data_IF_734264366519
#
_entry.id   IF_734264366519
#
_cell.length_a   1.000
_cell.length_b   1.000
_cell.length_c   1.000
_cell.angle_alpha   90.00
_cell.angle_beta   90.00
_cell.angle_gamma   90.00
#
_symmetry.space_group_name_H-M   'P 1'
#
loop_
_entity.id
_entity.type
_entity.pdbx_description
1 polymer ?
#
# COMPACT_ATOMS: atom_id res chain seq x y z
N UNK A 1 19.21 7.44 2.65
CA UNK A 1 18.44 6.05 1.90
C UNK A 1 17.94 5.87 0.30
N UNK A 2 18.63 5.20 0.15
CA UNK A 2 17.89 4.33 -1.48
C UNK A 2 16.78 3.98 -1.32
N UNK A 3 15.48 4.25 -2.21
CA UNK A 3 14.01 3.33 -1.91
C UNK A 3 14.19 2.18 -2.09
N UNK A 4 15.19 1.75 -3.04
CA UNK A 4 14.74 0.25 -3.53
C UNK A 4 15.58 -0.57 -2.40
N UNK A 5 16.37 0.01 -1.92
CA UNK A 5 17.35 -0.31 -1.00
C UNK A 5 16.66 -0.94 0.43
N UNK A 6 15.62 -0.24 0.47
CA UNK A 6 14.63 -0.33 1.64
C UNK A 6 13.65 -1.64 1.39
N UNK A 7 13.59 -2.10 0.70
CA UNK A 7 12.83 -3.71 0.23
C UNK A 7 13.67 -4.73 -0.04
N UNK A 8 14.81 -4.37 0.88
CA UNK A 8 16.02 -5.38 1.05
C UNK A 8 15.48 -6.02 2.36
N UNK A 9 15.20 -5.38 2.89
CA UNK A 9 14.85 -5.77 4.39
C UNK A 9 13.19 -6.46 5.16
N UNK A 10 12.35 -6.18 4.06
CA UNK A 10 11.41 -6.97 4.17
C UNK A 10 11.35 -8.39 3.72
N UNK A 11 10.91 -8.98 4.95
CA UNK A 11 11.19 -10.94 4.89
C UNK A 11 9.75 -10.95 4.08
N UNK A 12 8.56 -10.61 4.68
CA UNK A 12 7.10 -11.15 4.52
C UNK A 12 6.26 -9.91 3.21
N UNK A 13 5.42 -10.83 2.68
CA UNK A 13 4.48 -9.98 1.80
C UNK A 13 3.89 -9.33 2.71
N UNK A 14 3.06 -8.48 1.85
CA UNK A 14 1.85 -7.65 2.70
C UNK A 14 1.70 -7.25 3.89
N UNK A 15 3.14 -6.97 4.53
CA UNK A 15 3.62 -5.87 5.66
C UNK A 15 3.96 -4.97 5.46
N UNK A 16 3.58 -3.81 5.47
CA UNK A 16 4.01 -2.31 5.43
C UNK A 16 5.10 -1.79 6.57
N UNK A 17 6.13 -1.01 6.21
CA UNK A 17 7.03 -0.61 6.51
C UNK A 17 7.25 0.50 6.89
N UNK A 18 7.04 1.52 8.02
CA UNK A 18 6.86 3.21 7.79
C UNK A 18 8.79 3.30 7.64
N UNK A 19 9.23 3.78 6.63
CA UNK A 19 10.92 4.18 6.42
C UNK A 19 10.59 5.87 6.72
N UNK A 20 9.99 6.68 7.26
CA UNK A 20 10.27 7.47 6.89
C UNK A 20 8.66 8.78 7.13
N UNK A 21 8.98 10.02 7.92
CA UNK A 21 7.89 10.96 7.66
C UNK A 21 8.11 12.48 7.06
N UNK A 22 6.66 12.83 6.81
CA UNK A 22 6.83 13.76 6.78
C UNK A 22 5.78 14.93 7.14
N UNK A 23 5.75 15.60 7.64
CA UNK A 23 4.77 15.86 8.60
C UNK A 23 4.06 15.24 9.61
N UNK A 24 2.24 15.43 8.93
CA UNK A 24 1.41 13.74 9.51
C UNK A 24 1.59 13.04 8.25
N UNK A 25 2.13 12.98 7.36
CA UNK A 25 2.52 11.60 6.23
C UNK A 25 3.70 10.75 7.51
N UNK A 26 2.70 9.18 6.75
CA UNK A 26 3.97 8.25 6.53
C UNK A 26 4.49 7.95 5.73
N UNK A 27 5.61 7.76 4.96
CA UNK A 27 6.49 7.18 3.98
C UNK A 27 6.47 5.57 4.32
N UNK A 28 5.77 4.72 3.23
CA UNK A 28 6.22 3.27 3.69
C UNK A 28 6.29 2.32 2.43
N UNK A 29 6.83 1.11 2.50
CA UNK A 29 7.28 0.12 1.42
C UNK A 29 6.46 -1.09 1.99
N UNK A 30 5.65 -1.80 0.59
CA UNK A 30 5.57 -2.99 1.50
C UNK A 30 5.90 -3.65 -0.56
N UNK A 31 5.85 -4.81 0.04
CA UNK A 31 5.85 -6.07 -1.52
C UNK A 31 4.59 -6.67 -1.22
N UNK A 32 3.99 -7.20 -2.32
CA UNK A 32 2.91 -8.00 -2.42
C UNK A 32 3.26 -9.13 -3.83
N UNK A 33 2.45 -10.23 -3.45
CA UNK A 33 2.55 -11.25 -4.18
C UNK A 33 1.24 -11.60 -4.36
N UNK A 34 0.39 -11.88 -5.14
CA UNK A 34 -0.91 -12.83 -5.17
C UNK A 34 -1.79 -11.97 -4.22
N UNK A 35 -3.03 -11.97 -4.63
CA UNK A 35 -4.35 -11.35 -3.66
C UNK A 35 -4.63 -11.93 -2.02
N UNK A 36 -3.95 -11.09 -1.19
CA UNK A 36 -4.57 -11.20 0.08
C UNK A 36 -5.37 -9.69 0.94
N UNK A 37 -4.90 -8.92 -0.10
CA UNK A 37 -5.97 -7.57 0.49
C UNK A 37 -7.30 -7.51 0.70
N UNK A 38 -7.78 -7.21 1.17
CA UNK A 38 -9.85 -7.05 1.71
C UNK A 38 -9.91 -6.00 0.88
N UNK A 39 -10.97 -6.21 0.28
CA UNK A 39 -12.26 -4.66 -0.01
C UNK A 39 -12.02 -3.96 1.03
N UNK A 40 -11.84 -2.98 0.99
CA UNK A 40 -11.67 -1.82 2.19
C UNK A 40 -11.75 -0.31 1.65
N UNK A 41 -11.64 0.24 2.38
CA UNK A 41 -12.04 1.99 2.30
C UNK A 41 -10.99 2.30 3.67
N UNK A 42 -10.64 4.13 3.50
CA UNK A 42 -9.93 4.57 4.13
C UNK A 42 -11.26 5.77 4.15
N UNK A 43 -11.73 6.17 4.76
CA UNK A 43 -12.79 7.16 5.41
C UNK A 43 -12.33 8.45 4.97
N UNK A 44 -11.48 8.94 6.02
CA UNK A 44 -10.57 10.28 5.74
C UNK A 44 -9.69 10.06 5.56
N UNK A 45 -9.23 9.65 4.76
CA UNK A 45 -8.01 9.49 4.10
C UNK A 45 -7.56 9.20 2.48
N UNK A 46 -6.92 10.12 2.24
CA UNK A 46 -6.68 9.52 0.83
C UNK A 46 -5.10 8.59 0.39
N UNK A 47 -4.94 7.75 -0.34
CA UNK A 47 -3.65 6.92 0.19
C UNK A 47 -3.11 7.03 -1.14
N UNK A 48 -1.70 7.28 -1.70
CA UNK A 48 -0.74 7.12 -2.55
C UNK A 48 -0.10 6.31 -2.79
N UNK A 49 -0.26 5.80 -4.21
CA UNK A 49 0.36 4.22 -4.37
C UNK A 49 1.76 4.63 -5.08
N UNK A 50 2.75 4.14 -5.00
CA UNK A 50 3.77 4.78 -6.15
C UNK A 50 4.62 3.09 -6.24
N UNK A 51 4.62 2.99 -7.75
CA UNK A 51 4.93 1.60 -8.22
C UNK A 51 6.49 1.79 -8.42
N UNK A 52 7.33 0.99 -7.36
CA UNK A 52 8.89 1.13 -7.62
C UNK A 52 9.16 -0.05 -8.21
N UNK A 53 8.43 -0.92 -8.68
CA UNK A 53 9.13 -2.07 -9.19
C UNK A 53 7.85 -3.44 -9.55
N UNK A 54 7.74 -3.64 -10.85
CA UNK A 54 6.54 -4.72 -10.82
C UNK A 54 5.20 -4.28 -11.62
N UNK A 55 4.21 -4.71 -11.22
CA UNK A 55 2.86 -4.49 -11.83
C UNK A 55 1.39 -5.21 -10.64
N UNK A 56 1.02 -3.63 -10.65
CA UNK A 56 -0.13 -3.50 -9.86
C UNK A 56 -1.44 -3.82 -10.31
N UNK A 57 -2.43 -4.67 -9.94
CA UNK A 57 -4.03 -4.45 -10.23
C UNK A 57 -4.70 -3.66 -9.47
N UNK A 58 -4.88 -2.46 -9.52
CA UNK A 58 -5.84 -1.47 -8.57
C UNK A 58 -7.64 -1.77 -9.02
N UNK A 59 -8.23 -2.48 -8.11
CA UNK A 59 -9.45 -2.66 -8.47
C UNK A 59 -10.25 -1.75 -7.80
N UNK A 60 -11.16 -0.74 -7.86
CA UNK A 60 -11.52 0.40 -7.08
C UNK A 60 -13.21 -0.12 -7.82
N UNK A 61 -13.92 -0.34 -6.86
CA UNK A 61 -15.46 -0.53 -6.87
C UNK A 61 -15.78 0.18 -7.72
N UNK A 62 -16.45 -0.29 -8.94
CA UNK A 62 -18.00 0.51 -9.91
C UNK A 62 -17.00 1.70 -11.05
N UNK A 63 -15.42 0.77 -10.97
CA UNK A 63 -15.16 1.43 -11.72
C UNK A 63 -14.11 0.81 -12.48
N UNK A 64 -13.15 0.40 -14.02
CA UNK A 64 -12.70 0.00 -14.73
C UNK A 64 -11.04 -0.47 -13.75
N UNK A 65 -11.01 -1.80 -13.67
CA UNK A 65 -9.53 -2.14 -13.29
C UNK A 65 -8.21 -1.09 -13.50
N UNK A 66 -7.34 -1.20 -12.49
CA UNK A 66 -5.85 -0.36 -13.58
C UNK A 66 -4.89 -1.51 -13.02
N UNK A 67 -3.78 -1.15 -14.28
CA UNK A 67 -2.77 -2.01 -14.10
C UNK A 67 -1.69 -1.19 -14.04
N UNK A 68 -1.14 -0.70 -12.95
CA UNK A 68 0.11 0.44 -12.52
C UNK A 68 1.22 -0.31 -12.85
N UNK A 69 2.08 0.17 -13.35
CA UNK A 69 3.59 -0.40 -13.60
C UNK A 69 4.30 0.73 -13.55
N UNK A 70 5.71 0.34 -13.13
CA UNK A 70 6.71 0.24 -12.64
C UNK A 70 7.29 1.82 -13.27
N UNK A 71 7.45 2.87 -12.28
CA UNK A 71 6.72 4.08 -12.18
C UNK A 71 5.64 5.22 -12.53
N UNK A 72 4.69 3.77 -12.02
CA UNK A 72 3.35 5.00 -11.98
C UNK A 72 2.75 5.18 -10.49
N UNK A 73 2.44 6.24 -10.37
CA UNK A 73 1.76 6.58 -9.19
C UNK A 73 0.01 7.05 -9.86
N UNK A 74 -0.64 6.44 -8.20
CA UNK A 74 -1.99 6.49 -8.46
C UNK A 74 -2.90 7.30 -6.84
N UNK A 75 -3.60 7.67 -6.68
CA UNK A 75 -4.13 8.18 -5.51
C UNK A 75 -5.76 7.79 -5.67
N UNK A 76 -5.20 6.61 -4.56
CA UNK A 76 -6.62 6.54 -4.18
C UNK A 76 -7.97 7.18 -2.81
N UNK A 77 -8.57 8.05 -3.72
CA UNK A 77 -9.20 9.35 -2.62
C UNK A 77 -10.36 8.69 -1.61
N UNK A 78 -10.16 9.78 -0.65
CA UNK A 78 -11.04 8.69 0.64
C UNK A 78 -12.35 8.15 0.21
N UNK A 79 -13.06 7.24 0.90
CA UNK A 79 -14.13 6.75 0.96
C UNK A 79 -14.38 5.29 -0.32
N UNK A 80 -13.01 5.57 -0.99
CA UNK A 80 -13.47 4.46 -1.92
C UNK A 80 -12.99 3.19 -1.67
N UNK A 81 -14.38 1.79 -2.08
CA UNK A 81 -13.44 1.14 -1.63
C UNK A 81 -12.59 0.18 -2.77
N UNK A 82 -11.39 -0.18 -2.34
CA UNK A 82 -10.52 -0.48 -3.48
C UNK A 82 -10.11 -2.63 -2.86
N UNK A 83 -9.26 -2.36 -3.50
CA UNK A 83 -7.92 -3.41 -3.40
C UNK A 83 -7.16 -3.50 -4.53
N UNK A 84 -5.93 -4.28 -4.38
CA UNK A 84 -4.53 -4.16 -5.31
C UNK A 84 -4.33 -6.05 -4.91
N UNK A 85 -3.58 -6.55 -5.71
CA UNK A 85 -3.33 -7.91 -5.97
C UNK A 85 -1.85 -7.91 -6.95
N UNK A 86 -1.19 -8.65 -6.71
CA UNK A 86 -0.04 -8.67 -8.39
C UNK A 86 -0.17 -9.86 -8.84
N UNK A 87 0.04 -10.84 -9.98
CA UNK A 87 0.36 -11.63 -10.38
C UNK A 87 2.07 -12.48 -9.86
N UNK A 88 3.08 -11.45 -10.15
CA UNK A 88 4.34 -11.37 -9.68
C UNK A 88 5.22 -10.34 -8.48
N UNK A 89 6.20 -10.52 -7.87
CA UNK A 89 6.57 -9.51 -6.86
C UNK A 89 6.16 -7.88 -7.28
N UNK A 90 5.59 -7.43 -6.43
CA UNK A 90 5.29 -5.86 -6.63
C UNK A 90 5.84 -4.88 -5.78
N UNK A 91 6.72 -4.15 -5.98
CA UNK A 91 7.39 -3.05 -4.67
C UNK A 91 6.67 -1.98 -5.05
N UNK A 92 5.98 -1.44 -4.10
CA UNK A 92 4.89 -0.42 -3.45
C UNK A 92 5.51 0.91 -2.84
N UNK A 93 5.51 1.87 -2.99
CA UNK A 93 5.71 3.14 -1.63
C UNK A 93 4.79 3.59 -1.53
N UNK A 94 4.30 3.60 0.13
CA UNK A 94 2.90 4.55 0.12
C UNK A 94 3.33 5.40 0.34
N UNK A 95 2.09 7.05 0.57
CA UNK A 95 2.11 8.18 1.09
C UNK A 95 1.00 8.19 1.41
N UNK A 96 0.62 8.22 3.24
CA UNK A 96 -0.59 8.26 3.39
C UNK A 96 -0.63 8.89 4.54
N UNK A 97 -1.87 9.46 5.71
CA UNK A 97 -1.52 10.49 6.63
C UNK A 97 -1.33 9.32 7.71
N UNK A 98 -0.95 9.99 9.06
CA UNK A 98 -0.45 8.97 10.34
C UNK A 98 -1.63 8.22 10.80
N UNK A 99 -2.81 8.96 10.61
CA UNK A 99 -4.27 8.33 11.33
C UNK A 99 -4.63 7.17 10.27
N UNK A 100 -4.21 6.39 9.03
CA UNK A 100 -4.47 5.70 8.13
C UNK A 100 -4.27 4.22 8.63
N UNK A 101 -5.41 3.46 8.98
CA UNK A 101 -5.33 2.24 9.14
C UNK A 101 -5.20 1.35 8.01
N UNK A 102 -4.26 0.09 8.07
CA UNK A 102 -3.30 -0.98 7.07
C UNK A 102 -4.88 -1.40 6.19
N UNK A 103 -5.54 -1.46 6.39
CA UNK A 103 -7.03 -2.27 5.52
C UNK A 103 -8.16 -1.55 6.31
N UNK A 104 -7.85 -0.05 6.46
CA UNK A 104 -9.20 0.05 6.81
C UNK A 104 -9.89 -0.22 8.04
N UNK A 105 -10.54 -0.31 8.25
CA UNK A 105 -11.54 -0.76 9.34
C UNK A 105 -12.01 -2.07 9.28
N UNK A 106 -11.63 -3.28 8.28
CA UNK A 106 -11.64 -4.16 7.70
C UNK A 106 -10.36 -5.16 8.42
N UNK A 107 -10.65 -6.39 9.18
CA UNK A 107 -9.57 -6.66 9.46
C UNK A 107 -9.30 -8.07 8.97
N UNK A 108 -7.59 -8.86 8.71
CA UNK A 108 -8.11 -9.90 7.68
C UNK A 108 -6.66 -9.97 8.44
N UNK A 109 -5.74 -11.43 8.17
CA UNK A 109 -4.80 -12.21 8.30
C UNK A 109 -3.73 -11.27 8.14
N UNK A 110 -3.67 -10.44 7.16
CA UNK A 110 -2.63 -9.03 7.17
C UNK A 110 -2.61 -8.21 7.28
N UNK A 111 -3.59 -7.87 8.47
CA UNK A 111 -3.93 -6.40 9.10
C UNK A 111 -2.74 -6.38 10.39
N UNK A 112 -1.72 -5.23 10.24
CA UNK A 112 -0.89 -4.43 10.73
C UNK A 112 -1.41 -3.09 11.55
N UNK A 113 -0.83 -3.09 13.14
CA UNK A 113 -1.10 -1.82 13.53
C UNK A 113 0.43 -0.88 13.41
N UNK A 114 0.09 0.22 13.89
CA UNK A 114 1.04 1.40 13.46
C UNK A 114 2.38 0.41 13.96
N UNK A 115 1.89 0.36 14.97
CA UNK A 115 3.78 -0.51 16.37
C UNK A 115 4.32 -1.64 15.14
N UNK A 116 3.27 -2.26 14.44
CA UNK A 116 3.83 -2.81 13.85
C UNK A 116 4.71 -3.06 12.57
N UNK A 117 3.97 -1.77 12.05
CA UNK A 117 5.25 -1.47 10.96
C UNK A 117 5.90 -0.22 11.06
N UNK A 118 6.11 -0.07 12.27
CA UNK A 118 7.84 0.59 12.37
C UNK A 118 9.12 0.11 12.30
N UNK A 119 9.99 0.93 12.10
CA UNK A 119 11.23 -0.05 11.36
C UNK A 119 11.94 0.10 12.77
#
# INVERSE_FOLDING_TARGET
MNLKDAFLDLEKYFSPKIIGEVNDQYIKVVKIKGQEVPWHNHENEDELFFIVDGELLMEIENQPDLKLKKGDLFVVNKGRNHRVSSEEECLIMLIESKTTEHTGKVKSQITKSIDEQKY
#
